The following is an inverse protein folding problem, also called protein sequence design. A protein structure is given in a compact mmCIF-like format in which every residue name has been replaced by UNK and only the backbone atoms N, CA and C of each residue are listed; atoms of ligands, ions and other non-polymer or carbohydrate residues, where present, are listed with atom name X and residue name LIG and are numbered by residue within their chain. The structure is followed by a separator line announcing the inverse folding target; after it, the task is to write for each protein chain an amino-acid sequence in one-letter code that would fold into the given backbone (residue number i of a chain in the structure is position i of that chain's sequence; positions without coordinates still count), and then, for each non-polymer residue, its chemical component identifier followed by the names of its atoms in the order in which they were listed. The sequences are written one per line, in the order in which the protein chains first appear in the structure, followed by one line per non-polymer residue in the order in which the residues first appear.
data_IF_835773399109
#
_entry.id   IF_835773399109
#
_cell.length_a   1.000
_cell.length_b   1.000
_cell.length_c   1.000
_cell.angle_alpha   90.00
_cell.angle_beta   90.00
_cell.angle_gamma   90.00
#
_symmetry.space_group_name_H-M   'P 1'
#
loop_
_entity.id
_entity.type
_entity.pdbx_description
1 polymer ?
#
# COMPACT_ATOMS: atom_id res chain seq x y z
N UNK A 1 16.31 -12.95 -59.14
CA UNK A 1 16.21 -12.14 -57.89
C UNK A 1 14.65 -11.27 -57.69
N UNK A 2 13.73 -12.43 -57.85
CA UNK A 2 12.61 -11.63 -57.43
C UNK A 2 11.55 -12.83 -56.32
N UNK A 3 12.20 -13.47 -55.99
CA UNK A 3 11.74 -14.51 -55.18
C UNK A 3 12.85 -14.34 -53.80
N UNK A 4 13.64 -13.98 -53.09
CA UNK A 4 13.79 -13.62 -52.27
C UNK A 4 13.06 -12.28 -51.16
N UNK A 5 12.04 -11.68 -51.79
CA UNK A 5 11.67 -10.27 -51.16
C UNK A 5 10.31 -10.58 -50.69
N UNK A 6 9.72 -11.97 -50.58
CA UNK A 6 8.69 -12.61 -51.09
C UNK A 6 8.84 -13.48 -49.06
N UNK A 7 10.25 -13.53 -49.14
CA UNK A 7 10.47 -14.65 -48.24
C UNK A 7 10.83 -13.70 -46.78
N UNK A 8 11.14 -12.35 -47.11
CA UNK A 8 11.44 -11.57 -46.24
C UNK A 8 10.55 -10.71 -45.04
N UNK A 9 8.96 -11.33 -46.07
CA UNK A 9 7.89 -10.10 -45.61
C UNK A 9 7.19 -11.08 -44.32
N UNK A 10 7.66 -12.80 -44.68
CA UNK A 10 7.31 -13.76 -43.58
C UNK A 10 7.79 -13.84 -41.99
N UNK A 11 8.66 -13.25 -41.95
CA UNK A 11 8.98 -13.72 -40.86
C UNK A 11 9.21 -12.27 -39.69
N UNK A 12 8.35 -11.18 -40.12
CA UNK A 12 8.26 -10.10 -39.42
C UNK A 12 7.22 -10.18 -38.09
N UNK A 13 6.12 -11.60 -38.43
CA UNK A 13 5.20 -12.06 -37.96
C UNK A 13 5.33 -13.17 -36.21
N UNK A 14 6.16 -13.06 -35.96
CA UNK A 14 6.08 -14.28 -35.40
C UNK A 14 7.20 -13.99 -33.68
N UNK A 15 7.18 -12.58 -33.30
CA UNK A 15 7.49 -11.90 -32.07
C UNK A 15 5.87 -11.92 -31.11
N UNK A 16 5.83 -12.84 -30.52
CA UNK A 16 5.07 -13.71 -30.07
C UNK A 16 4.72 -12.72 -28.70
N UNK A 17 3.54 -12.12 -28.30
CA UNK A 17 3.45 -11.66 -26.65
C UNK A 17 4.05 -12.45 -25.72
N UNK A 18 4.99 -11.09 -25.57
CA UNK A 18 6.06 -11.34 -24.02
C UNK A 18 4.96 -11.05 -23.04
N UNK A 19 4.07 -11.59 -22.82
CA UNK A 19 3.41 -12.10 -21.02
C UNK A 19 4.33 -13.13 -20.57
N UNK A 20 5.16 -12.84 -19.73
CA UNK A 20 5.77 -13.77 -18.80
C UNK A 20 5.70 -12.91 -17.91
N UNK A 21 4.26 -13.39 -17.56
CA UNK A 21 3.79 -12.92 -15.72
C UNK A 21 5.06 -13.87 -14.94
N UNK A 22 6.04 -13.75 -14.74
CA UNK A 22 7.08 -14.38 -13.92
C UNK A 22 6.30 -14.06 -12.38
N UNK A 23 5.51 -14.82 -11.90
CA UNK A 23 5.37 -14.96 -10.55
C UNK A 23 6.51 -15.62 -10.01
N UNK A 24 7.43 -14.87 -9.93
CA UNK A 24 8.51 -15.46 -9.14
C UNK A 24 7.93 -15.42 -7.18
N UNK A 25 7.46 -16.35 -6.78
CA UNK A 25 7.35 -16.49 -5.64
C UNK A 25 8.68 -17.04 -4.88
N UNK A 26 9.61 -15.88 -5.05
CA UNK A 26 10.59 -15.80 -4.12
C UNK A 26 10.50 -16.55 -2.57
N UNK A 27 10.48 -18.02 -2.78
CA UNK A 27 10.58 -18.67 -1.47
C UNK A 27 11.65 -18.42 -0.80
N UNK A 28 11.66 -16.89 0.13
CA UNK A 28 12.16 -16.91 1.17
C UNK A 28 12.31 -17.59 2.26
N UNK A 29 12.41 -18.75 1.86
CA UNK A 29 13.38 -19.62 3.26
C UNK A 29 14.17 -18.69 3.89
N UNK A 30 13.89 -17.97 4.85
CA UNK A 30 14.69 -17.71 5.83
C UNK A 30 13.80 -16.42 6.35
N UNK A 31 12.61 -16.22 6.83
CA UNK A 31 11.69 -15.47 7.59
C UNK A 31 11.38 -16.59 8.85
N UNK A 32 12.07 -16.93 9.78
CA UNK A 32 11.81 -17.77 10.80
C UNK A 32 10.25 -16.79 11.27
N UNK A 33 9.05 -17.99 11.35
CA UNK A 33 7.85 -17.81 12.44
C UNK A 33 8.23 -18.36 13.48
N UNK A 34 8.97 -17.01 14.41
CA UNK A 34 8.68 -17.24 15.94
C UNK A 34 7.54 -17.71 16.26
N UNK A 35 7.49 -19.21 16.33
CA UNK A 35 6.33 -19.79 17.30
C UNK A 35 6.76 -19.74 18.29
N UNK A 36 6.52 -18.86 19.20
CA UNK A 36 6.50 -18.21 20.65
C UNK A 36 6.88 -20.01 21.78
N UNK A 37 8.54 -19.18 21.82
CA UNK A 37 8.45 -20.03 23.01
C UNK A 37 10.12 -19.34 23.87
N UNK A 38 9.99 -18.79 24.69
CA UNK A 38 10.97 -18.46 25.73
C UNK A 38 12.23 -17.33 25.46
N UNK A 39 12.12 -16.83 26.09
CA UNK A 39 13.14 -15.78 26.49
C UNK A 39 14.19 -15.16 26.30
N UNK A 40 14.82 -13.91 25.82
CA UNK A 40 15.73 -13.18 25.60
C UNK A 40 15.64 -11.77 25.21
N UNK A 41 16.06 -10.83 25.90
CA UNK A 41 16.06 -9.48 25.73
C UNK A 41 16.38 -9.00 24.01
N UNK A 42 15.59 -8.74 23.39
CA UNK A 42 15.58 -7.62 22.38
C UNK A 42 14.33 -6.99 21.78
N UNK A 43 14.23 -5.73 22.43
CA UNK A 43 12.96 -4.81 22.01
C UNK A 43 12.58 -4.88 20.49
N UNK A 44 12.18 -5.90 19.95
CA UNK A 44 11.31 -6.30 18.85
C UNK A 44 10.01 -5.33 19.28
N UNK A 45 9.98 -3.64 18.72
CA UNK A 45 8.68 -3.54 18.74
C UNK A 45 7.61 -4.11 17.83
N UNK A 46 6.71 -5.30 18.37
CA UNK A 46 6.23 -6.32 17.82
C UNK A 46 4.84 -5.10 17.36
N UNK A 47 4.77 -4.66 15.74
CA UNK A 47 3.96 -3.93 15.42
C UNK A 47 2.70 -4.10 16.02
N UNK A 48 1.53 -3.03 16.40
CA UNK A 48 0.14 -3.71 16.17
C UNK A 48 -0.08 -4.48 15.27
N UNK A 49 -0.74 -5.80 15.09
CA UNK A 49 -1.18 -6.56 13.98
C UNK A 49 -1.83 -5.57 13.59
N UNK A 50 -1.76 -5.80 12.06
CA UNK A 50 -2.76 -4.73 11.34
C UNK A 50 -3.67 -5.77 11.48
N UNK A 51 -4.89 -5.27 11.31
CA UNK A 51 -6.00 -6.32 12.29
C UNK A 51 -6.43 -7.29 11.11
N UNK A 52 -6.72 -8.40 12.46
CA UNK A 52 -7.31 -9.77 11.69
C UNK A 52 -8.53 -9.34 10.74
N UNK A 53 -8.99 -8.02 11.18
CA UNK A 53 -10.30 -7.28 10.47
C UNK A 53 -10.16 -6.35 9.59
N UNK A 54 -8.86 -6.09 9.29
CA UNK A 54 -8.28 -4.77 8.15
C UNK A 54 -8.48 -5.43 7.10
N UNK A 55 -8.79 -4.47 6.08
CA UNK A 55 -8.10 -4.28 4.90
C UNK A 55 -6.98 -4.81 4.42
N UNK A 56 -6.77 -5.13 3.54
CA UNK A 56 -4.89 -5.66 2.91
C UNK A 56 -4.64 -4.55 1.95
N UNK A 57 -3.24 -3.87 3.04
CA UNK A 57 -2.28 -2.27 1.99
C UNK A 57 -1.54 -3.23 1.14
N UNK A 58 -1.59 -2.43 -0.01
CA UNK A 58 -0.34 -2.94 -1.08
C UNK A 58 0.98 -2.31 -0.29
N UNK A 59 2.06 -3.58 -0.56
CA UNK A 59 3.53 -4.29 -0.22
C UNK A 59 4.43 -2.66 0.15
N UNK A 60 3.93 -1.74 -1.16
CA UNK A 60 4.54 -0.46 -0.87
C UNK A 60 4.19 0.23 0.02
N UNK A 61 2.85 0.80 0.18
CA UNK A 61 2.09 1.26 1.58
C UNK A 61 2.56 0.86 2.29
N UNK A 62 2.36 -0.56 3.03
CA UNK A 62 3.05 -1.30 4.38
C UNK A 62 4.03 -0.85 4.33
N UNK A 63 5.22 -0.53 4.02
CA UNK A 63 6.66 -0.38 3.70
C UNK A 63 6.81 1.07 4.28
N UNK A 64 5.98 1.64 4.04
CA UNK A 64 6.16 3.48 4.12
C UNK A 64 5.38 3.70 5.20
N UNK A 65 4.36 2.80 5.49
CA UNK A 65 3.73 2.79 7.23
C UNK A 65 4.62 1.86 8.38
N UNK A 66 5.46 1.00 7.89
CA UNK A 66 6.10 0.42 8.60
C UNK A 66 7.31 1.49 9.00
N UNK A 67 8.29 2.94 7.67
CA UNK A 67 8.63 3.29 8.28
C UNK A 67 8.44 4.39 9.17
N UNK A 68 6.80 5.08 9.31
CA UNK A 68 6.49 5.96 10.26
C UNK A 68 6.72 5.14 11.71
N UNK A 69 6.36 3.92 11.59
CA UNK A 69 6.16 3.71 13.39
C UNK A 69 7.62 3.36 13.36
N UNK A 70 8.65 3.07 12.88
CA UNK A 70 9.78 2.90 13.18
C UNK A 70 10.52 4.39 13.02
N UNK A 71 10.01 5.56 12.98
CA UNK A 71 10.78 6.94 12.76
C UNK A 71 11.02 7.51 14.14
N UNK A 72 11.95 8.08 14.46
CA UNK A 72 12.55 8.42 16.23
C UNK A 72 12.43 9.93 16.16
N UNK A 73 11.43 10.47 16.21
CA UNK A 73 11.42 12.01 15.90
C UNK A 73 13.05 12.87 16.88
N UNK A 74 13.13 12.08 17.80
CA UNK A 74 14.05 12.57 18.71
C UNK A 74 15.85 13.05 18.13
N UNK A 75 15.70 12.12 16.82
CA UNK A 75 16.81 12.04 15.73
C UNK A 75 17.13 13.30 15.06
N UNK A 76 15.49 13.79 15.14
CA UNK A 76 15.18 15.29 13.83
C UNK A 76 16.39 16.32 14.72
N UNK A 77 17.10 17.28 14.07
CA UNK A 77 17.00 18.58 14.48
C UNK A 77 16.91 19.39 14.92
N UNK A 78 14.93 19.52 14.80
CA UNK A 78 13.98 20.25 15.14
C UNK A 78 13.50 19.78 16.54
N UNK A 79 13.91 18.45 16.96
CA UNK A 79 13.23 18.05 18.27
C UNK A 79 13.90 18.69 19.36
N UNK A 80 13.40 19.29 20.31
CA UNK A 80 13.72 19.98 21.66
C UNK A 80 13.34 18.97 23.22
N UNK A 81 14.04 18.35 23.57
CA UNK A 81 12.93 17.86 24.91
C UNK A 81 12.86 18.82 25.81
N UNK A 82 13.08 20.31 25.84
CA UNK A 82 12.20 21.73 26.36
C UNK A 82 10.78 21.94 25.95
N UNK A 83 10.78 22.14 25.07
CA UNK A 83 9.42 22.41 23.97
C UNK A 83 8.16 21.79 24.22
N UNK A 84 7.35 22.11 24.86
CA UNK A 84 6.56 21.66 25.14
C UNK A 84 5.18 21.53 24.25
N UNK A 85 5.80 20.96 22.77
CA UNK A 85 4.74 21.15 21.27
C UNK A 85 4.82 19.45 20.86
N UNK A 86 3.50 19.55 20.18
CA UNK A 86 3.72 17.98 19.10
C UNK A 86 4.34 18.20 17.75
N UNK A 87 5.15 16.86 17.36
CA UNK A 87 5.72 17.37 16.28
C UNK A 87 4.79 16.64 15.31
N UNK A 88 5.18 17.72 13.59
CA UNK A 88 4.00 16.63 12.48
C UNK A 88 5.03 16.45 11.27
N UNK A 89 4.82 15.41 11.18
CA UNK A 89 5.93 14.49 10.58
C UNK A 89 5.29 14.03 8.83
N UNK A 90 5.58 14.77 7.69
CA UNK A 90 5.30 14.42 6.57
C UNK A 90 6.23 13.16 5.75
N UNK A 91 6.05 11.79 5.87
CA UNK A 91 6.38 10.84 4.68
C UNK A 91 6.11 11.02 3.27
N UNK A 92 6.33 11.42 2.50
CA UNK A 92 6.49 11.20 1.41
C UNK A 92 6.85 10.65 0.22
N UNK A 93 6.47 9.68 -0.64
CA UNK A 93 7.22 8.56 -1.65
C UNK A 93 5.61 8.55 -3.23
N UNK A 94 6.80 9.49 -4.02
CA UNK A 94 5.82 9.68 -4.98
C UNK A 94 4.01 10.22 -4.65
N UNK A 95 3.32 9.54 -5.12
CA UNK A 95 1.83 9.84 -4.71
C UNK A 95 1.32 9.55 -3.45
N UNK A 96 2.52 8.97 -2.97
CA UNK A 96 1.97 8.16 -1.42
C UNK A 96 2.46 9.24 -0.46
N UNK A 97 1.56 9.42 0.81
CA UNK A 97 1.94 10.34 1.55
C UNK A 97 1.11 10.26 3.18
N UNK A 98 1.93 9.94 3.89
CA UNK A 98 1.71 9.75 5.70
C UNK A 98 2.10 10.67 5.77
N UNK A 99 0.89 11.12 6.58
CA UNK A 99 0.88 12.91 8.05
C UNK A 99 1.12 12.19 8.89
N UNK A 100 2.16 11.67 9.89
CA UNK A 100 2.12 11.51 11.43
C UNK A 100 2.58 12.75 12.22
N UNK A 101 2.22 12.76 13.75
CA UNK A 101 2.48 13.09 14.70
C UNK A 101 2.53 12.48 16.17
N UNK A 102 3.60 13.17 16.61
CA UNK A 102 4.46 12.64 17.82
C UNK A 102 4.39 13.67 18.86
N UNK A 103 4.54 13.03 19.71
CA UNK A 103 4.12 13.64 21.62
C UNK A 103 5.31 14.27 21.70
N UNK A 104 5.01 15.38 22.68
CA UNK A 104 6.63 16.04 22.92
C UNK A 104 7.85 15.84 23.73
N UNK A 105 7.98 14.11 23.95
CA UNK A 105 8.39 13.05 24.39
C UNK A 105 9.12 12.20 23.09
N UNK A 106 8.48 12.44 22.39
CA UNK A 106 8.64 11.28 20.97
C UNK A 106 8.15 10.50 20.88
N UNK A 107 6.79 10.22 21.51
CA UNK A 107 6.16 9.11 21.38
C UNK A 107 5.29 9.46 19.99
N UNK A 108 5.23 8.74 19.28
CA UNK A 108 3.70 8.35 18.31
C UNK A 108 2.29 8.68 18.86
N UNK A 109 1.78 9.47 18.54
CA UNK A 109 0.52 9.43 18.51
C UNK A 109 -0.77 8.55 17.71
N UNK A 110 -0.59 9.27 16.27
CA UNK A 110 -1.45 8.97 15.47
C UNK A 110 -0.62 9.44 13.90
N UNK A 111 -1.22 8.82 12.80
CA UNK A 111 -1.10 9.34 11.74
C UNK A 111 -2.26 8.74 10.50
N UNK A 112 -1.89 9.75 9.51
CA UNK A 112 -3.37 9.64 8.42
C UNK A 112 -2.18 9.43 6.88
N UNK A 113 -2.84 8.34 6.19
CA UNK A 113 -1.85 8.15 4.95
C UNK A 113 -2.58 8.32 3.41
N UNK A 114 -2.79 8.57 2.75
CA UNK A 114 -3.03 8.43 1.42
C UNK A 114 -1.71 7.90 0.56
N UNK A 115 -2.60 6.61 -0.26
CA UNK A 115 -1.92 6.01 -1.18
C UNK A 115 -2.65 5.88 -2.29
N UNK A 116 -2.18 7.05 -3.48
CA UNK A 116 -2.88 6.57 -4.75
C UNK A 116 -2.25 5.45 -5.77
N UNK A 117 -3.25 5.37 -6.86
CA UNK A 117 -2.93 4.26 -8.01
C UNK A 117 -2.33 2.14 -6.88
N UNK A 118 -2.85 2.34 -5.84
CA UNK A 118 -2.54 1.23 -5.62
C UNK A 118 -3.48 -0.29 -5.84
N UNK A 119 -3.05 -1.65 -6.17
CA UNK A 119 -3.63 -2.50 -6.30
C UNK A 119 -5.36 -2.39 -5.35
N UNK A 120 -6.06 -2.74 -5.92
CA UNK A 120 -7.34 -3.10 -5.74
C UNK A 120 -7.43 -4.48 -4.59
N UNK A 121 -7.85 -4.72 -3.49
CA UNK A 121 -8.66 -5.72 -2.86
C UNK A 121 -8.99 -6.24 -3.43
N UNK A 122 -8.40 -7.93 -3.63
CA UNK A 122 -9.74 -8.82 -4.48
C UNK A 122 -11.03 -8.61 -4.21
N UNK A 123 -11.36 -8.99 -3.19
CA UNK A 123 -12.67 -8.86 -2.86
C UNK A 123 -13.55 -7.46 -2.93
N UNK A 124 -12.77 -6.30 -3.32
CA UNK A 124 -13.32 -5.22 -2.91
C UNK A 124 -13.74 -4.96 -5.30
N UNK A 125 -12.68 -5.76 -5.93
CA UNK A 125 -12.96 -5.70 -7.11
C UNK A 125 -13.84 -6.16 -7.45
N UNK A 126 -14.16 -7.77 -7.21
CA UNK A 126 -14.92 -8.47 -7.35
C UNK A 126 -16.36 -8.41 -7.49
N UNK A 127 -16.58 -7.56 -5.96
CA UNK A 127 -18.12 -6.61 -5.64
C UNK A 127 -18.40 -5.63 -6.72
N UNK A 128 -17.38 -4.85 -7.06
CA UNK A 128 -17.69 -3.79 -7.81
C UNK A 128 -17.76 -4.06 -9.17
N UNK A 129 -17.09 -4.97 -9.85
CA UNK A 129 -17.20 -5.96 -11.32
C UNK A 129 -18.55 -6.61 -11.48
N UNK A 130 -19.16 -6.94 -10.15
CA UNK A 130 -20.41 -7.36 -10.32
C UNK A 130 -21.36 -6.29 -10.02
N UNK A 131 -21.32 -5.44 -9.80
CA UNK A 131 -22.50 -4.45 -9.41
C UNK A 131 -22.70 -3.12 -10.45
N UNK A 132 -21.08 -3.14 -10.88
CA UNK A 132 -20.36 -2.15 -12.25
C UNK A 132 -20.41 -2.92 -13.89
N UNK A 133 -21.10 -3.76 -13.97
CA UNK A 133 -20.14 -4.41 -15.59
C UNK A 133 -20.67 -3.58 -16.24
N UNK A 134 -19.21 -3.70 -17.24
CA UNK A 134 -18.88 -2.85 -18.08
C UNK A 134 -18.04 -1.47 -17.98
N UNK A 135 -18.23 -0.94 -16.42
CA UNK A 135 -17.33 -0.15 -15.85
C UNK A 135 -15.50 -0.59 -15.73
N UNK A 136 -14.61 0.31 -16.03
CA UNK A 136 -13.33 0.63 -16.23
C UNK A 136 -13.05 0.81 -14.71
N UNK A 137 -12.19 0.18 -14.29
CA UNK A 137 -11.06 0.70 -13.24
C UNK A 137 -10.23 1.80 -13.41
N UNK A 138 -10.29 3.16 -12.89
CA UNK A 138 -9.69 3.95 -13.09
C UNK A 138 -8.02 4.65 -12.73
N UNK A 139 -8.82 4.69 -11.63
CA UNK A 139 -8.22 5.12 -10.12
C UNK A 139 -8.35 4.36 -8.33
N UNK A 140 -7.15 4.14 -7.82
CA UNK A 140 -7.71 3.65 -6.86
C UNK A 140 -7.14 4.79 -5.29
N UNK A 141 -7.37 4.42 -4.55
CA UNK A 141 -6.90 5.32 -3.00
C UNK A 141 -7.43 4.42 -2.08
N UNK A 142 -5.77 4.17 -1.34
CA UNK A 142 -5.89 2.99 0.00
C UNK A 142 -6.04 4.21 1.50
N UNK A 143 -6.33 4.41 1.91
CA UNK A 143 -6.87 5.33 3.09
C UNK A 143 -6.16 4.67 4.28
N UNK A 144 -5.00 5.08 5.24
CA UNK A 144 -4.88 4.70 6.13
C UNK A 144 -5.15 5.54 7.78
N UNK A 145 -5.41 5.05 8.70
CA UNK A 145 -5.65 5.77 9.69
C UNK A 145 -5.38 5.25 11.02
N UNK A 146 -3.77 5.37 12.22
CA UNK A 146 -3.75 5.28 12.90
C UNK A 146 -3.16 6.08 14.02
N UNK A 147 -4.09 5.68 15.42
CA UNK A 147 -4.11 6.10 16.71
C UNK A 147 -3.72 4.88 17.66
N UNK A 148 -2.96 5.97 18.61
CA UNK A 148 -2.23 5.03 19.97
C UNK A 148 -3.21 4.51 20.57
N UNK A 149 -4.95 4.96 20.72
CA UNK A 149 -6.18 4.79 21.46
C UNK A 149 -7.44 3.90 20.92
N UNK A 150 -7.31 3.35 19.34
CA UNK A 150 -8.11 2.99 18.62
C UNK A 150 -7.05 2.28 17.31
N UNK A 151 -7.94 1.03 17.86
CA UNK A 151 -8.05 -0.14 15.94
C UNK A 151 -7.69 1.06 15.00
N UNK A 152 -6.06 0.05 13.90
CA UNK A 152 -6.20 0.54 12.67
C UNK A 152 -7.34 0.66 12.02
N UNK A 153 -7.82 1.64 11.31
CA UNK A 153 -8.32 1.75 9.96
C UNK A 153 -7.65 1.93 8.51
N UNK A 154 -8.16 0.97 7.65
CA UNK A 154 -8.11 1.05 6.41
C UNK A 154 -9.21 0.75 5.61
N UNK A 155 -9.03 2.00 4.31
CA UNK A 155 -10.67 1.88 3.91
C UNK A 155 -9.80 2.17 2.12
N UNK A 156 -10.85 1.67 1.10
CA UNK A 156 -10.29 1.81 -0.03
C UNK A 156 -11.24 2.62 -0.85
N UNK A 157 -11.27 3.95 -1.38
CA UNK A 157 -11.84 4.86 -2.73
C UNK A 157 -11.36 4.05 -3.89
N UNK A 158 -12.36 3.85 -5.70
CA UNK A 158 -12.20 3.21 -6.47
C UNK A 158 -13.04 4.57 -7.41
N UNK A 159 -11.93 4.74 -8.25
CA UNK A 159 -12.24 5.49 -9.28
C UNK A 159 -13.06 4.08 -10.32
N UNK A 160 -14.02 4.42 -10.56
CA UNK A 160 -14.94 4.11 -11.95
C UNK A 160 -15.28 4.72 -13.34
N UNK A 161 -15.32 4.20 -14.48
CA UNK A 161 -15.74 4.66 -15.68
C UNK A 161 -16.50 4.29 -16.37
N UNK A 162 -17.33 4.66 -17.18
CA UNK A 162 -18.18 4.27 -18.50
C UNK A 162 -18.19 5.32 -19.64
N UNK A 163 -17.75 5.09 -20.18
CA UNK A 163 -17.46 6.52 -21.77
C UNK A 163 -17.41 7.63 -20.40
N UNK A 164 -17.83 8.61 -21.02
CA UNK A 164 -17.41 10.69 -20.22
C UNK A 164 -18.15 10.23 -18.68
N UNK A 165 -18.87 9.01 -17.74
CA UNK A 165 -19.39 8.73 -16.63
C UNK A 165 -18.55 8.59 -15.77
N UNK A 166 -17.94 9.07 -14.78
CA UNK A 166 -16.70 9.31 -13.54
C UNK A 166 -17.79 8.37 -12.02
N UNK A 167 -16.99 7.24 -11.64
CA UNK A 167 -18.08 7.38 -9.78
C UNK A 167 -16.54 7.35 -9.05
N UNK A 168 -16.70 7.80 -7.78
CA UNK A 168 -15.85 6.60 -7.06
C UNK A 168 -16.78 6.26 -6.20
N UNK A 169 -16.24 4.72 -5.33
CA UNK A 169 -17.24 4.52 -4.57
C UNK A 169 -15.90 3.81 -3.62
N UNK A 170 -16.74 3.72 -2.36
CA UNK A 170 -15.83 3.59 -1.30
C UNK A 170 -15.91 2.43 -0.56
N UNK A 171 -15.36 1.63 -0.05
CA UNK A 171 -15.43 0.08 0.23
C UNK A 171 -16.14 0.42 1.90
N UNK A 172 -16.38 1.80 2.66
CA UNK A 172 -17.25 1.42 3.67
C UNK A 172 -18.85 1.30 2.79
N UNK A 173 -18.89 1.66 2.16
CA UNK A 173 -20.50 1.65 1.14
C UNK A 173 -20.74 0.67 0.15
N UNK A 174 -19.58 -0.86 0.25
CA UNK A 174 -20.12 -1.85 -0.36
C UNK A 174 -20.40 -2.93 0.85
N UNK A 175 -20.35 -2.41 1.91
CA UNK A 175 -21.24 -2.91 2.91
C UNK A 175 -22.62 -2.97 3.23
#
# INVERSE_FOLDING_TARGET
MKTFLTTLLLLGFAQATYSQMDIASAENTNMAFITTKDNSNSSVSTFPKISDDGLPMAERSEKLQLQVFNYDIKSAKVFSPKANTTYSVRFSQGNYRIDAIYAKDGQFIQSEGVFENVPIPFHIGYELAKKYPGWEFHKSWCYSNYSFDKSPKTSYSIEIKKGDKTKVISSNALN
#
